data_IF_217948228559
#
_entry.id   IF_217948228559
#
_cell.length_a   1.000
_cell.length_b   1.000
_cell.length_c   1.000
_cell.angle_alpha   90.00
_cell.angle_beta   90.00
_cell.angle_gamma   90.00
#
_symmetry.space_group_name_H-M   'P 1'
#
loop_
_entity.id
_entity.type
_entity.pdbx_description
1 polymer ?
#
# COMPACT_ATOMS: atom_id res chain seq x y z
N UNK A 1 -17.67 10.30 -7.29
CA UNK A 1 -16.22 9.50 -7.20
C UNK A 1 -15.33 10.04 -8.08
N UNK A 2 -15.36 9.39 -9.03
CA UNK A 2 -13.42 9.67 -9.72
C UNK A 2 -13.42 11.43 -9.54
N UNK A 3 -14.18 12.46 -9.84
CA UNK A 3 -13.91 13.86 -10.09
C UNK A 3 -13.66 14.34 -8.59
N UNK A 4 -14.11 13.76 -7.64
CA UNK A 4 -14.12 14.11 -6.04
C UNK A 4 -12.27 14.02 -5.90
N UNK A 5 -11.93 12.88 -5.87
CA UNK A 5 -11.09 11.64 -5.49
C UNK A 5 -9.64 12.91 -6.70
N UNK A 6 -9.89 12.81 -7.93
CA UNK A 6 -8.68 13.85 -8.30
C UNK A 6 -8.91 15.30 -8.04
N UNK A 7 -9.84 16.28 -7.46
CA UNK A 7 -9.47 17.42 -6.85
C UNK A 7 -8.86 17.22 -5.59
N UNK A 8 -9.55 16.03 -4.89
CA UNK A 8 -8.38 16.07 -3.76
C UNK A 8 -7.33 15.59 -3.55
N UNK A 9 -6.97 14.76 -4.78
CA UNK A 9 -5.53 14.51 -5.31
C UNK A 9 -4.75 15.48 -6.09
N UNK A 10 -5.22 16.14 -6.65
CA UNK A 10 -4.82 17.51 -7.14
C UNK A 10 -3.87 18.63 -6.00
N UNK A 11 -4.74 18.85 -4.87
CA UNK A 11 -4.62 19.30 -3.70
C UNK A 11 -3.34 18.88 -2.77
N UNK A 12 -3.34 17.74 -2.57
CA UNK A 12 -2.43 16.62 -1.57
C UNK A 12 -1.10 17.21 -2.84
N UNK A 13 -1.35 16.69 -3.90
CA UNK A 13 -0.02 16.49 -5.15
C UNK A 13 0.53 17.93 -5.03
N UNK A 14 0.14 19.14 -4.89
CA UNK A 14 0.58 19.94 -4.87
C UNK A 14 1.98 20.06 -4.26
N UNK A 15 1.99 20.05 -3.11
CA UNK A 15 3.29 20.09 -1.80
C UNK A 15 3.63 19.13 -2.44
N UNK A 16 3.93 17.79 -2.99
CA UNK A 16 4.77 16.87 -3.09
C UNK A 16 5.78 17.09 -3.75
N UNK A 17 6.92 17.25 -3.34
CA UNK A 17 8.26 17.69 -4.09
C UNK A 17 8.61 16.44 -4.93
N UNK A 18 9.09 15.64 -4.79
CA UNK A 18 9.78 14.30 -4.83
C UNK A 18 8.92 13.79 -6.69
N UNK A 19 7.86 14.09 -6.77
CA UNK A 19 7.77 13.83 -8.02
C UNK A 19 6.76 14.92 -8.51
N UNK A 20 6.79 15.46 -10.21
CA UNK A 20 6.50 16.81 -10.58
C UNK A 20 4.96 15.78 -11.22
N UNK A 21 4.05 15.54 -10.52
CA UNK A 21 2.70 15.14 -11.24
C UNK A 21 1.64 15.94 -12.17
N UNK A 22 1.79 15.07 -13.02
CA UNK A 22 0.98 16.13 -14.93
C UNK A 22 -0.39 15.52 -13.76
N UNK A 23 -1.33 16.58 -15.06
CA UNK A 23 -2.95 15.99 -14.42
C UNK A 23 -3.24 14.80 -14.98
N UNK A 24 -2.66 14.36 -16.27
CA UNK A 24 -2.68 13.01 -16.45
C UNK A 24 -2.25 11.91 -15.41
N UNK A 25 -1.24 12.20 -14.89
CA UNK A 25 -0.88 10.98 -14.18
C UNK A 25 -1.86 11.03 -12.26
N UNK A 26 -2.49 12.58 -12.21
CA UNK A 26 -3.30 12.59 -11.14
C UNK A 26 -4.62 11.49 -11.78
N UNK A 27 -5.03 11.95 -12.99
CA UNK A 27 -6.38 11.13 -13.14
C UNK A 27 -6.06 9.93 -13.08
N UNK A 28 -4.96 9.30 -13.66
CA UNK A 28 -4.28 7.68 -13.76
C UNK A 28 -4.06 7.23 -12.77
N UNK A 29 -3.97 7.99 -11.29
CA UNK A 29 -3.60 7.46 -9.95
C UNK A 29 -5.23 7.77 -9.39
N UNK A 30 -5.69 8.33 -9.90
CA UNK A 30 -7.17 8.35 -8.87
C UNK A 30 -8.08 7.35 -9.39
N UNK A 31 -7.75 6.94 -10.63
CA UNK A 31 -8.35 5.50 -11.44
C UNK A 31 -7.91 4.68 -10.92
N UNK A 32 -6.75 4.23 -10.33
CA UNK A 32 -5.83 3.10 -9.77
C UNK A 32 -6.81 2.92 -8.40
N UNK A 33 -6.71 3.98 -7.46
CA UNK A 33 -7.24 4.18 -5.88
C UNK A 33 -8.46 3.73 -6.13
N UNK A 34 -9.47 4.10 -6.72
CA UNK A 34 -10.93 4.17 -6.89
C UNK A 34 -11.19 2.50 -7.50
N UNK A 35 -9.54 2.04 -7.69
CA UNK A 35 -10.00 0.25 -8.55
C UNK A 35 -9.40 -0.73 -7.04
N UNK A 36 -9.10 0.12 -6.50
CA UNK A 36 -8.48 -0.77 -5.60
C UNK A 36 -9.24 -0.41 -4.03
N UNK A 37 -10.43 0.39 -3.87
CA UNK A 37 -10.82 0.74 -2.98
C UNK A 37 -11.02 -0.35 -1.83
N UNK A 38 -11.01 0.05 -0.44
CA UNK A 38 -10.99 -1.09 0.46
C UNK A 38 -9.89 -1.95 0.41
N UNK A 39 -9.24 -2.38 -0.77
CA UNK A 39 -8.41 -3.32 -1.06
C UNK A 39 -6.62 -2.82 -1.29
N UNK A 40 -5.88 -3.76 -0.60
CA UNK A 40 -4.58 -3.57 -1.05
C UNK A 40 -4.02 -3.47 -2.23
N UNK A 41 -3.24 -2.10 -2.65
CA UNK A 41 -2.92 -2.07 -3.93
C UNK A 41 -1.50 -2.55 -3.79
N UNK A 42 -1.21 -3.01 -5.01
CA UNK A 42 0.37 -3.46 -5.36
C UNK A 42 0.84 -2.39 -5.74
N UNK A 43 2.31 -2.53 -5.29
CA UNK A 43 3.26 -1.13 -5.34
C UNK A 43 3.57 -1.10 -7.35
N UNK A 44 3.75 -2.59 -7.89
CA UNK A 44 3.70 -2.70 -8.92
C UNK A 44 3.15 -2.04 -9.91
N UNK A 45 1.45 -1.91 -9.76
CA UNK A 45 0.57 -1.41 -10.67
C UNK A 45 0.85 0.07 -10.56
N UNK A 46 1.03 1.06 -9.77
CA UNK A 46 1.27 2.08 -9.23
C UNK A 46 2.85 2.86 -10.50
N UNK A 47 3.80 1.85 -9.80
CA UNK A 47 5.54 1.83 -10.46
C UNK A 47 4.94 1.85 -11.68
N UNK A 48 4.66 0.73 -12.65
CA UNK A 48 4.16 0.93 -14.15
C UNK A 48 2.99 2.01 -14.54
N UNK A 49 2.22 2.38 -14.26
CA UNK A 49 1.53 3.17 -14.66
C UNK A 49 1.82 4.39 -14.80
N UNK A 50 2.49 5.26 -13.32
CA UNK A 50 3.11 6.07 -13.19
C UNK A 50 4.87 6.46 -13.26
N UNK A 51 5.58 5.16 -13.95
CA UNK A 51 7.27 5.24 -14.17
C UNK A 51 7.81 5.57 -12.89
N UNK A 52 7.25 5.33 -11.70
CA UNK A 52 8.28 5.67 -10.46
C UNK A 52 9.28 4.33 -10.43
N UNK A 53 10.15 4.61 -9.28
CA UNK A 53 10.96 3.52 -8.85
C UNK A 53 10.03 3.24 -7.93
N UNK A 54 10.51 1.92 -7.05
CA UNK A 54 9.76 1.42 -5.82
C UNK A 54 10.03 2.63 -4.57
N UNK A 55 11.03 3.24 -4.65
CA UNK A 55 11.38 3.86 -3.97
C UNK A 55 10.35 5.16 -3.32
N UNK A 56 10.10 5.98 -4.59
CA UNK A 56 9.17 6.58 -5.07
C UNK A 56 7.80 6.12 -4.81
N UNK A 57 7.26 4.79 -5.31
CA UNK A 57 6.19 4.41 -4.88
C UNK A 57 5.44 4.55 -3.26
N UNK A 58 6.73 3.87 -2.97
CA UNK A 58 6.60 3.96 -1.23
C UNK A 58 6.13 4.97 -0.54
N UNK A 59 7.49 6.39 -1.03
CA UNK A 59 7.20 7.89 -0.60
C UNK A 59 5.79 8.18 -1.17
N UNK A 60 5.35 8.16 -1.85
CA UNK A 60 4.12 8.39 -2.52
C UNK A 60 2.81 7.68 -1.37
N UNK A 61 2.50 6.86 -1.22
CA UNK A 61 1.97 5.59 -0.63
C UNK A 61 1.87 6.29 0.78
N UNK A 62 3.23 6.16 1.23
CA UNK A 62 3.36 6.94 2.91
C UNK A 62 2.61 8.32 3.07
N UNK A 63 2.79 8.94 1.36
CA UNK A 63 1.93 10.74 1.88
C UNK A 63 0.95 10.58 1.80
N UNK A 64 0.48 9.63 0.86
CA UNK A 64 -0.91 9.63 0.57
C UNK A 64 -1.21 9.07 2.28
N UNK A 65 -0.87 7.91 2.34
CA UNK A 65 -1.81 7.67 3.92
C UNK A 65 -1.69 8.83 4.86
N UNK A 66 -0.63 9.65 5.48
CA UNK A 66 -0.84 11.03 6.10
C UNK A 66 -1.63 11.73 6.07
N UNK A 67 -2.61 11.54 4.75
CA UNK A 67 -3.60 12.42 4.13
C UNK A 67 -5.01 11.34 3.76
N UNK A 68 -4.59 10.39 4.68
CA UNK A 68 -5.80 9.70 4.82
C UNK A 68 -6.74 8.75 3.46
N UNK A 69 -5.75 9.33 2.56
CA UNK A 69 -6.18 8.47 1.19
C UNK A 69 -5.68 6.85 1.25
N UNK A 70 -4.63 6.24 1.60
CA UNK A 70 -4.04 4.96 2.26
C UNK A 70 -4.24 4.60 3.47
N UNK A 71 -4.18 3.46 4.29
CA UNK A 71 -3.72 3.22 4.95
C UNK A 71 -2.47 1.96 5.49
N UNK A 72 -1.47 1.92 6.24
CA UNK A 72 -0.67 1.17 6.51
C UNK A 72 -1.24 -0.01 6.93
N UNK A 73 -1.06 -0.82 6.49
CA UNK A 73 -0.77 -2.19 6.79
C UNK A 73 0.19 -3.18 6.76
N UNK A 74 -0.22 -4.28 7.36
CA UNK A 74 1.04 -5.12 7.35
C UNK A 74 1.03 -6.69 6.84
N UNK A 75 1.71 -7.48 6.02
CA UNK A 75 1.71 -8.63 5.68
C UNK A 75 3.17 -9.17 6.58
N UNK A 76 3.17 -10.66 6.43
CA UNK A 76 4.36 -11.77 7.08
C UNK A 76 4.68 -12.04 5.71
N UNK A 77 6.42 -12.15 5.10
CA UNK A 77 6.27 -12.95 4.00
C UNK A 77 7.21 -14.59 4.67
N UNK A 78 6.84 -15.42 4.53
CA UNK A 78 7.07 -16.83 4.67
C UNK A 78 8.00 -17.47 3.72
N UNK A 79 9.15 -17.85 3.63
CA UNK A 79 9.60 -18.71 2.64
C UNK A 79 9.65 -19.71 2.27
N UNK A 80 8.12 -20.55 2.96
CA UNK A 80 7.36 -21.85 2.73
C UNK A 80 5.80 -21.31 1.43
N UNK A 81 6.07 -21.16 0.60
CA UNK A 81 4.69 -20.63 -0.49
C UNK A 81 3.44 -21.07 0.15
N UNK A 82 3.79 -22.30 0.54
CA UNK A 82 2.08 -23.07 1.40
C UNK A 82 1.74 -22.15 2.74
N UNK A 83 2.50 -21.41 3.09
CA UNK A 83 2.03 -20.39 4.07
C UNK A 83 1.54 -18.66 3.78
N UNK A 84 1.98 -18.70 2.32
CA UNK A 84 2.24 -17.40 1.33
C UNK A 84 0.63 -16.99 1.47
N UNK A 85 -0.03 -17.91 1.11
CA UNK A 85 -1.12 -18.00 0.12
C UNK A 85 -2.46 -17.65 0.80
N UNK A 86 -2.31 -17.11 2.47
CA UNK A 86 -3.28 -16.71 3.12
C UNK A 86 -2.70 -15.84 4.26
N UNK A 87 -1.95 -14.85 3.58
CA UNK A 87 -1.37 -13.82 4.37
C UNK A 87 -2.03 -12.99 5.07
N UNK A 88 -2.83 -12.90 6.27
CA UNK A 88 -3.55 -12.16 6.63
C UNK A 88 -2.50 -10.82 6.77
N UNK A 89 -3.89 -9.86 6.67
CA UNK A 89 -3.33 -8.48 6.44
C UNK A 89 -3.34 -7.94 7.81
N UNK A 90 -2.64 -7.44 8.88
CA UNK A 90 -2.67 -7.02 10.04
C UNK A 90 -2.66 -5.01 9.85
N UNK A 91 -3.65 -4.67 11.00
CA UNK A 91 -3.64 -3.13 10.53
C UNK A 91 -2.74 -2.43 11.35
N UNK A 92 -2.16 -3.11 12.68
CA UNK A 92 -1.29 -2.98 13.63
C UNK A 92 -0.01 -3.88 13.71
N UNK A 93 0.75 -3.42 13.63
CA UNK A 93 1.93 -3.94 13.87
C UNK A 93 2.48 -4.64 14.88
N UNK A 94 1.27 -4.41 15.96
CA UNK A 94 1.42 -4.87 16.91
C UNK A 94 0.76 -6.51 17.25
N UNK A 95 -0.52 -6.66 16.91
CA UNK A 95 -1.35 -7.47 16.46
C UNK A 95 -0.65 -8.78 15.52
N UNK A 96 0.31 -8.48 14.96
CA UNK A 96 1.32 -9.61 14.60
C UNK A 96 1.84 -10.32 15.48
N UNK A 97 1.65 -11.45 15.72
CA UNK A 97 2.08 -12.55 16.74
C UNK A 97 3.37 -12.66 16.40
N UNK A 98 4.16 -13.29 17.57
CA UNK A 98 5.55 -12.87 17.89
C UNK A 98 6.33 -13.91 17.62
N UNK A 99 5.87 -15.38 18.18
CA UNK A 99 6.16 -16.60 18.42
C UNK A 99 5.90 -17.28 17.19
N UNK A 100 6.71 -18.13 16.76
CA UNK A 100 6.99 -19.32 15.66
C UNK A 100 5.88 -19.90 15.13
N UNK A 101 5.55 -19.79 14.00
CA UNK A 101 4.30 -20.60 13.38
C UNK A 101 4.56 -22.38 13.76
N UNK A 102 3.77 -23.08 14.96
CA UNK A 102 3.62 -24.39 15.05
C UNK A 102 2.99 -25.32 13.68
N UNK A 103 2.67 -24.38 12.84
CA UNK A 103 2.42 -25.72 11.61
C UNK A 103 3.02 -25.76 10.36
N UNK A 104 4.37 -24.66 10.66
CA UNK A 104 4.84 -24.39 9.40
C UNK A 104 6.41 -25.23 9.85
N UNK A 105 6.86 -26.03 8.91
CA UNK A 105 8.06 -27.04 8.80
C UNK A 105 9.02 -25.88 9.30
N UNK A 106 9.05 -24.63 8.70
CA UNK A 106 10.47 -23.48 8.83
C UNK A 106 10.59 -22.86 9.80
N UNK A 107 9.72 -22.83 10.70
CA UNK A 107 9.68 -21.93 12.07
C UNK A 107 9.32 -20.44 11.30
N UNK A 108 8.32 -20.18 10.76
CA UNK A 108 8.07 -18.77 10.35
C UNK A 108 8.77 -17.80 11.08
N UNK A 109 9.56 -16.74 11.43
CA UNK A 109 9.84 -15.83 12.52
C UNK A 109 9.18 -14.75 12.51
N UNK A 110 8.23 -14.08 13.35
CA UNK A 110 7.08 -13.50 13.49
C UNK A 110 6.72 -11.99 13.42
N UNK A 111 7.97 -11.69 13.41
CA UNK A 111 8.37 -9.73 13.43
C UNK A 111 9.49 -9.65 12.54
N UNK A 112 10.24 -10.53 11.90
CA UNK A 112 11.36 -9.74 11.08
C UNK A 112 11.11 -9.86 9.80
N UNK A 113 10.41 -10.91 9.25
CA UNK A 113 9.42 -10.83 8.02
C UNK A 113 8.03 -9.84 7.70
N UNK A 114 8.28 -8.69 8.05
CA UNK A 114 6.75 -8.07 8.38
C UNK A 114 7.24 -6.93 6.95
N UNK A 115 6.47 -6.87 6.27
CA UNK A 115 6.18 -6.08 5.14
C UNK A 115 5.13 -4.98 4.70
N UNK A 116 5.58 -3.76 4.54
CA UNK A 116 4.68 -2.97 4.65
C UNK A 116 3.80 -2.85 3.25
N UNK A 117 2.06 -3.03 3.29
CA UNK A 117 1.48 -3.02 2.32
C UNK A 117 0.43 -2.16 2.55
N UNK A 118 -0.40 -1.15 1.45
CA UNK A 118 -0.89 -0.02 1.82
C UNK A 118 -2.45 -0.32 1.34
N UNK A 119 -3.59 -0.46 1.73
CA UNK A 119 -5.01 -0.35 2.21
C UNK A 119 -5.22 0.95 1.46
N UNK A 120 -6.40 0.93 0.10
CA UNK A 120 -6.52 2.16 -0.18
C UNK A 120 -8.10 2.63 0.58
N UNK A 121 -8.24 3.70 1.18
CA UNK A 121 -9.12 4.21 1.91
C UNK A 121 -9.78 5.62 1.59
N UNK A 122 -10.57 5.24 0.48
CA UNK A 122 -11.61 6.39 -0.15
C UNK A 122 -12.92 6.93 0.64
N UNK A 123 -12.74 6.97 2.36
CA UNK A 123 -13.38 7.37 2.75
C UNK A 123 -14.32 8.26 2.01
N UNK A 124 -15.62 8.25 1.88
CA UNK A 124 -16.94 9.15 1.63
C UNK A 124 -17.26 9.54 2.64
#
# INVERSE_FOLDING_TARGET
>A
MLSNICIKLSKILSDYKEYNFTEKNIELLARILNAYDNQIIPLEVIKRNLHLDYKQVNDLLLYLARNSITQLNYKIWCENPNCNADTEVYENIYDIPLDECDYCDKRCKKMSNVYIVYRVNLNE
#
